data_IF_974825285907
#
_entry.id   IF_974825285907
#
_cell.length_a   1.000
_cell.length_b   1.000
_cell.length_c   1.000
_cell.angle_alpha   90.00
_cell.angle_beta   90.00
_cell.angle_gamma   90.00
#
_symmetry.space_group_name_H-M   'P 1'
#
loop_
_entity.id
_entity.type
_entity.pdbx_description
1 polymer ?
#
# COMPACT_ATOMS: atom_id res chain seq x y z
N UNK A 1 49.36 -40.23 34.97
CA UNK A 1 48.92 -39.27 35.31
C UNK A 1 48.87 -38.48 33.43
N UNK A 2 47.25 -38.16 33.06
CA UNK A 2 47.16 -37.80 31.63
C UNK A 2 47.77 -36.98 31.51
N UNK A 3 47.56 -36.37 29.86
CA UNK A 3 47.69 -35.83 29.22
C UNK A 3 46.48 -35.02 28.57
N UNK A 4 45.90 -34.37 28.67
CA UNK A 4 44.74 -34.21 27.49
C UNK A 4 45.06 -33.78 26.33
N UNK A 5 44.49 -33.76 25.21
CA UNK A 5 44.47 -33.67 24.18
C UNK A 5 44.33 -32.61 23.72
N UNK A 6 45.02 -31.42 22.94
CA UNK A 6 44.62 -29.87 22.49
C UNK A 6 44.29 -29.98 21.28
N UNK A 7 43.13 -30.47 20.82
CA UNK A 7 41.95 -30.17 19.44
C UNK A 7 41.77 -28.42 19.72
N UNK A 8 42.35 -27.71 18.84
CA UNK A 8 42.02 -26.18 18.50
C UNK A 8 40.31 -26.73 17.32
N UNK A 9 39.47 -26.24 18.57
CA UNK A 9 38.26 -26.40 17.54
C UNK A 9 38.12 -25.07 16.84
N UNK A 10 38.14 -25.19 16.03
CA UNK A 10 38.32 -23.85 14.73
C UNK A 10 36.40 -23.61 14.68
N UNK A 11 36.01 -22.48 15.85
CA UNK A 11 34.78 -22.19 15.75
C UNK A 11 35.04 -21.08 14.12
N UNK A 12 33.72 -22.02 13.45
CA UNK A 12 32.81 -21.79 12.23
C UNK A 12 31.87 -20.25 12.64
N UNK A 13 32.60 -19.28 12.01
CA UNK A 13 31.52 -17.81 12.41
C UNK A 13 29.98 -18.58 12.32
N UNK A 14 29.28 -18.59 13.36
CA UNK A 14 27.22 -18.58 12.96
C UNK A 14 27.45 -17.32 12.16
N UNK A 15 26.92 -18.32 10.61
CA UNK A 15 26.39 -17.27 9.52
C UNK A 15 24.89 -16.20 10.30
N UNK A 16 25.51 -15.35 11.53
CA UNK A 16 24.09 -14.01 11.29
C UNK A 16 23.26 -14.23 10.39
N UNK A 17 21.89 -14.95 10.52
CA UNK A 17 21.25 -14.31 9.06
C UNK A 17 20.86 -12.79 9.06
N UNK A 18 20.98 -12.15 7.91
CA UNK A 18 20.39 -10.86 7.90
C UNK A 18 19.52 -10.27 8.96
N UNK A 19 19.53 -9.23 9.41
CA UNK A 19 18.48 -8.71 9.98
C UNK A 19 17.53 -7.94 9.01
N UNK A 20 16.33 -8.74 8.59
CA UNK A 20 14.99 -8.14 7.97
C UNK A 20 14.55 -7.41 8.06
N UNK A 21 14.27 -6.15 7.36
CA UNK A 21 13.77 -5.12 7.66
C UNK A 21 11.99 -5.27 8.04
N UNK A 22 11.47 -4.92 8.73
CA UNK A 22 9.45 -4.79 8.75
C UNK A 22 9.46 -4.14 7.33
N UNK A 23 8.42 -5.00 6.81
CA UNK A 23 7.53 -4.47 5.94
C UNK A 23 6.54 -3.84 5.99
N UNK A 24 5.77 -3.47 7.04
CA UNK A 24 5.07 -2.36 7.50
C UNK A 24 5.85 -1.30 7.78
N UNK A 25 7.27 -1.07 7.66
CA UNK A 25 7.67 0.50 7.83
C UNK A 25 7.39 0.62 6.23
N UNK A 26 6.60 1.82 6.01
CA UNK A 26 6.36 2.90 4.93
C UNK A 26 7.48 3.07 4.07
N UNK A 27 9.06 3.43 4.23
CA UNK A 27 9.91 3.31 3.39
C UNK A 27 10.07 1.58 2.97
N UNK A 28 10.43 0.77 3.55
CA UNK A 28 10.60 -0.60 3.44
C UNK A 28 9.53 -1.17 2.30
N UNK A 29 8.35 -0.73 2.54
CA UNK A 29 6.83 -1.24 1.66
C UNK A 29 7.19 -0.56 0.48
N UNK A 30 7.30 0.88 0.44
CA UNK A 30 7.52 1.97 -1.05
C UNK A 30 8.57 1.00 -1.90
N UNK A 31 9.71 0.75 -0.91
CA UNK A 31 11.12 -0.07 -1.79
C UNK A 31 10.61 -1.23 -2.21
N UNK A 32 10.15 -2.64 -1.42
CA UNK A 32 9.68 -3.39 -2.29
C UNK A 32 8.68 -3.45 -2.77
N UNK A 33 7.35 -2.65 -3.12
CA UNK A 33 6.37 -2.53 -4.00
C UNK A 33 6.85 -1.71 -5.14
N UNK A 34 7.68 -0.88 -5.27
CA UNK A 34 7.67 0.05 -6.29
C UNK A 34 8.65 -0.71 -7.45
N UNK A 35 9.60 -1.35 -6.66
CA UNK A 35 10.89 -2.12 -7.56
C UNK A 35 10.07 -3.41 -8.34
N UNK A 36 8.98 -3.73 -7.40
CA UNK A 36 8.35 -5.22 -7.82
C UNK A 36 7.49 -5.19 -7.98
N UNK A 37 6.56 -4.81 -9.28
CA UNK A 37 5.63 -4.94 -9.91
C UNK A 37 4.56 -6.11 -9.83
N UNK A 38 5.33 -7.18 -9.91
CA UNK A 38 4.43 -8.67 -10.05
C UNK A 38 3.77 -8.83 -8.05
N UNK A 39 4.87 -8.41 -7.37
CA UNK A 39 4.96 -8.37 -5.78
C UNK A 39 2.98 -7.34 -5.77
N UNK A 40 3.47 -6.01 -6.50
CA UNK A 40 2.35 -4.89 -5.90
C UNK A 40 1.01 -5.52 -7.09
N UNK A 41 1.35 -6.51 -8.11
CA UNK A 41 -0.12 -6.57 -8.79
C UNK A 41 -0.76 -7.94 -7.41
N UNK A 42 0.48 -8.63 -7.05
CA UNK A 42 -0.26 -9.95 -6.06
C UNK A 42 -0.78 -9.30 -5.18
N UNK A 43 -0.39 -8.35 -4.28
CA UNK A 43 -1.08 -7.49 -3.16
C UNK A 43 -2.27 -7.00 -3.60
N UNK A 44 -2.16 -6.59 -4.59
CA UNK A 44 -3.41 -5.62 -5.10
C UNK A 44 -5.09 -6.46 -5.57
N UNK A 45 -3.99 -8.05 -5.92
CA UNK A 45 -5.47 -8.89 -6.63
C UNK A 45 -5.58 -9.70 -4.98
N UNK A 46 -4.64 -9.83 -3.92
CA UNK A 46 -4.96 -10.44 -2.81
C UNK A 46 -6.15 -9.65 -2.05
N UNK A 47 -6.13 -8.15 -2.09
CA UNK A 47 -7.25 -7.15 -1.61
C UNK A 47 -8.80 -7.07 -2.05
N UNK A 48 -8.05 -7.16 -3.15
CA UNK A 48 -9.58 -6.79 -4.11
C UNK A 48 -9.96 -8.64 -4.76
N UNK A 49 -10.04 -9.45 -3.54
CA UNK A 49 -10.53 -10.45 -3.94
C UNK A 49 -11.71 -10.99 -4.91
N UNK A 50 -12.70 -9.85 -4.83
CA UNK A 50 -14.31 -9.88 -5.16
C UNK A 50 -14.21 -9.21 -6.34
N UNK A 51 -13.10 -8.64 -6.85
CA UNK A 51 -12.54 -8.04 -8.18
C UNK A 51 -12.14 -8.81 -9.54
N UNK A 52 -12.49 -8.56 -10.98
CA UNK A 52 -11.53 -9.20 -11.97
C UNK A 52 -10.48 -8.97 -11.73
N UNK A 53 -9.02 -9.90 -11.56
CA UNK A 53 -7.76 -9.49 -11.28
C UNK A 53 -7.20 -8.62 -12.68
N UNK A 54 -6.15 -8.07 -11.73
CA UNK A 54 -5.22 -7.11 -12.93
C UNK A 54 -3.92 -8.06 -13.06
N UNK A 55 -3.56 -7.52 -14.18
CA UNK A 55 -2.73 -8.36 -14.87
C UNK A 55 -1.49 -7.62 -14.98
N UNK A 56 -1.67 -6.24 -15.05
CA UNK A 56 0.06 -5.63 -14.92
C UNK A 56 -0.30 -4.07 -14.24
N UNK A 57 0.50 -3.52 -14.27
CA UNK A 57 0.59 -2.01 -13.14
C UNK A 57 1.78 -1.44 -13.63
N UNK A 58 2.03 -0.62 -13.72
CA UNK A 58 3.10 0.55 -13.84
C UNK A 58 2.71 1.90 -12.71
N UNK A 59 4.11 1.85 -12.01
CA UNK A 59 4.38 2.65 -10.71
C UNK A 59 5.18 3.66 -11.36
N UNK A 60 3.85 4.88 -10.76
CA UNK A 60 3.93 6.23 -11.23
C UNK A 60 5.53 7.52 -10.28
N UNK A 61 5.42 6.73 -8.89
CA UNK A 61 6.20 7.17 -8.42
C UNK A 61 7.44 6.33 -7.96
N UNK A 62 8.17 5.78 -9.03
CA UNK A 62 8.98 4.30 -8.29
C UNK A 62 9.92 5.11 -7.40
N UNK A 63 10.53 6.06 -7.74
CA UNK A 63 11.34 6.92 -6.63
C UNK A 63 11.29 7.21 -5.53
N UNK A 64 11.87 7.04 -4.61
CA UNK A 64 11.52 8.55 -3.37
C UNK A 64 12.57 9.39 -2.88
N UNK A 65 11.84 10.58 -3.44
CA UNK A 65 12.52 12.40 -3.56
C UNK A 65 12.96 12.82 -2.39
N UNK A 66 13.81 13.13 -1.93
CA UNK A 66 14.07 13.83 -0.59
C UNK A 66 13.07 14.62 0.11
N UNK A 67 12.36 15.26 -0.68
CA UNK A 67 11.11 16.43 -0.43
C UNK A 67 10.14 15.46 0.38
N UNK A 68 9.68 13.95 -0.10
CA UNK A 68 8.98 13.13 0.58
C UNK A 68 9.65 12.68 1.59
N UNK A 69 10.69 12.67 2.21
CA UNK A 69 11.27 12.46 2.96
C UNK A 69 11.42 13.51 4.48
N UNK A 70 11.73 14.43 3.73
CA UNK A 70 11.69 16.32 4.74
C UNK A 70 10.45 17.00 4.56
N UNK A 71 9.57 16.63 3.99
CA UNK A 71 8.17 17.61 3.51
C UNK A 71 7.71 17.60 5.01
N UNK A 72 6.20 18.39 4.74
CA UNK A 72 5.49 18.69 6.02
C UNK A 72 4.83 17.02 6.54
N UNK A 73 4.62 16.83 5.00
CA UNK A 73 3.88 15.06 4.72
C UNK A 73 5.02 14.40 4.08
N UNK A 74 5.54 13.20 4.68
CA UNK A 74 6.39 12.15 4.03
C UNK A 74 4.98 11.39 3.15
N UNK A 75 5.76 11.19 1.79
CA UNK A 75 4.57 10.38 0.67
C UNK A 75 5.19 9.34 0.39
N UNK A 76 4.93 8.33 1.08
CA UNK A 76 5.61 7.49 1.04
C UNK A 76 4.22 6.16 0.10
N UNK A 77 3.14 6.91 0.24
CA UNK A 77 2.37 5.76 -1.03
C UNK A 77 2.91 5.48 -2.16
N UNK A 78 2.44 4.71 -2.80
CA UNK A 78 2.72 3.82 -4.20
C UNK A 78 1.93 4.29 -4.89
N UNK A 79 1.47 5.46 -6.17
CA UNK A 79 0.51 5.16 -7.28
C UNK A 79 0.84 5.09 -7.94
N UNK A 80 -0.60 4.10 -8.75
CA UNK A 80 0.12 2.99 -9.81
C UNK A 80 -1.24 3.07 -10.91
N UNK A 81 -0.72 2.53 -11.93
CA UNK A 81 -1.99 2.90 -13.46
C UNK A 81 -1.91 1.35 -13.44
N UNK A 82 -3.35 0.49 -13.91
CA UNK A 82 -3.34 -0.92 -14.46
C UNK A 82 -3.65 -0.49 -15.84
N UNK A 83 -3.82 -1.83 -17.22
CA UNK A 83 -4.03 -1.16 -17.88
C UNK A 83 -5.03 -0.92 -18.96
N UNK A 84 -5.80 -1.24 -17.66
CA UNK A 84 -7.28 -0.22 -18.38
C UNK A 84 -7.48 1.33 -18.20
N UNK A 85 -6.09 1.93 -17.28
CA UNK A 85 -6.09 2.86 -16.73
C UNK A 85 -7.06 3.53 -15.63
N UNK A 86 -7.45 2.15 -14.59
CA UNK A 86 -7.67 2.49 -12.80
C UNK A 86 -6.52 2.51 -12.52
N UNK A 87 -6.07 4.13 -11.84
CA UNK A 87 -5.69 4.68 -10.99
C UNK A 87 -5.65 4.21 -9.11
N UNK A 88 -4.29 3.88 -8.40
CA UNK A 88 -4.31 3.33 -7.20
C UNK A 88 -3.59 3.89 -6.48
N UNK A 89 -3.91 4.37 -5.19
CA UNK A 89 -2.83 4.67 -3.84
C UNK A 89 -2.99 3.79 -3.24
N UNK A 90 -1.62 3.07 -2.64
CA UNK A 90 -1.46 1.65 -1.89
C UNK A 90 -0.54 2.65 -0.31
N UNK A 91 -0.77 2.87 0.44
CA UNK A 91 -0.60 3.63 1.66
C UNK A 91 -0.28 2.17 2.97
N UNK A 92 1.03 2.14 3.39
CA UNK A 92 1.06 1.01 4.58
C UNK A 92 1.11 2.18 5.64
N UNK A 93 0.24 1.82 6.89
CA UNK A 93 0.21 2.90 7.55
C UNK A 93 0.29 2.66 9.13
N UNK A 94 1.67 2.82 9.71
CA UNK A 94 2.23 2.26 10.59
C UNK A 94 0.98 2.74 12.48
N UNK A 95 0.85 3.85 12.34
CA UNK A 95 0.89 5.14 13.05
C UNK A 95 -0.74 6.06 12.50
N UNK A 96 -1.53 5.97 13.59
CA UNK A 96 -3.01 6.37 13.68
C UNK A 96 -2.39 8.12 13.81
N UNK A 97 -2.88 8.60 12.38
CA UNK A 97 -3.09 10.42 12.32
C UNK A 97 -4.92 10.21 12.54
N UNK A 98 -4.86 12.03 12.67
CA UNK A 98 -6.07 12.73 13.58
C UNK A 98 -5.89 12.97 11.44
N UNK A 99 -7.61 12.92 11.34
CA UNK A 99 -8.30 13.29 10.23
C UNK A 99 -8.31 12.31 8.86
N UNK A 100 -7.65 11.15 9.51
CA UNK A 100 -6.79 10.02 8.96
C UNK A 100 -8.32 9.41 7.14
N UNK A 101 -9.27 9.47 7.60
CA UNK A 101 -10.40 9.39 6.70
C UNK A 101 -11.16 10.80 6.14
N UNK A 102 -10.68 11.71 6.51
CA UNK A 102 -10.70 12.94 5.63
C UNK A 102 -9.72 13.06 4.61
N UNK A 103 -8.52 13.04 5.14
CA UNK A 103 -7.14 12.93 4.47
C UNK A 103 -7.32 11.83 3.01
N UNK A 104 -7.53 11.11 3.12
CA UNK A 104 -7.79 9.75 2.64
C UNK A 104 -8.99 9.93 1.05
N UNK A 105 -9.60 10.94 1.54
CA UNK A 105 -10.79 10.72 0.71
C UNK A 105 -10.22 11.83 0.06
N UNK A 106 -9.81 12.99 0.38
CA UNK A 106 -8.86 14.37 -0.31
C UNK A 106 -8.36 14.24 -1.45
N UNK A 107 -7.18 12.85 -1.23
CA UNK A 107 -6.37 12.99 -2.06
C UNK A 107 -6.78 12.09 -3.05
N UNK A 108 -7.94 10.96 -2.62
CA UNK A 108 -8.69 10.29 -3.71
C UNK A 108 -8.83 11.30 -4.71
N UNK A 109 -9.92 11.96 -4.23
CA UNK A 109 -10.86 12.75 -4.58
C UNK A 109 -9.58 13.82 -5.54
N UNK A 110 -8.78 14.29 -5.38
CA UNK A 110 -7.73 15.06 -6.00
C UNK A 110 -7.04 13.92 -7.09
N UNK A 111 -6.70 12.83 -6.81
CA UNK A 111 -6.19 12.10 -8.21
C UNK A 111 -7.32 11.54 -9.06
N UNK A 112 -8.11 11.80 -9.12
CA UNK A 112 -9.63 11.66 -10.04
C UNK A 112 -9.43 12.85 -10.53
N UNK A 113 -9.62 14.37 -10.14
CA UNK A 113 -9.27 15.58 -10.65
C UNK A 113 -7.88 15.42 -11.94
N UNK A 114 -6.93 14.96 -11.25
CA UNK A 114 -5.82 15.34 -11.96
C UNK A 114 -5.87 14.17 -13.26
N UNK A 115 -6.83 13.81 -13.55
CA UNK A 115 -6.98 12.79 -14.67
C UNK A 115 -6.74 13.41 -15.95
N UNK A 116 -7.57 15.14 -15.70
CA UNK A 116 -8.41 15.48 -16.79
C UNK A 116 -7.15 16.78 -16.84
N UNK A 117 -7.05 17.47 -17.90
CA UNK A 117 -7.08 19.29 -18.27
C UNK A 117 -8.04 19.46 -18.88
N UNK A 118 -7.67 20.82 -18.81
CA UNK A 118 -8.88 22.19 -19.65
C UNK A 118 -9.39 21.32 -20.83
N UNK A 119 -10.66 21.29 -21.33
CA UNK A 119 -11.26 21.10 -22.20
C UNK A 119 -11.20 19.37 -22.76
N UNK A 120 -10.70 18.74 -21.58
CA UNK A 120 -11.44 17.45 -21.61
C UNK A 120 -12.51 16.57 -21.38
N UNK A 121 -12.96 15.76 -21.71
CA UNK A 121 -14.69 15.13 -21.84
C UNK A 121 -14.27 13.92 -20.73
N UNK A 122 -15.21 14.38 -19.81
CA UNK A 122 -15.30 13.67 -18.14
C UNK A 122 -15.39 12.16 -18.58
N UNK A 123 -16.02 11.51 -20.10
CA UNK A 123 -15.86 10.11 -20.20
C UNK A 123 -14.43 9.41 -19.96
N UNK A 124 -13.50 10.44 -20.16
CA UNK A 124 -11.82 10.15 -19.69
C UNK A 124 -11.88 9.40 -18.80
N UNK A 125 -12.45 10.12 -17.58
CA UNK A 125 -12.04 9.93 -15.91
C UNK A 125 -12.16 7.95 -16.23
N UNK A 126 -11.03 7.39 -15.17
CA UNK A 126 -10.60 6.11 -15.04
C UNK A 126 -11.34 6.50 -13.52
N UNK A 127 -11.11 4.98 -12.97
CA UNK A 127 -11.27 4.54 -11.43
C UNK A 127 -10.17 5.06 -10.88
N UNK A 128 -10.70 5.48 -9.67
CA UNK A 128 -9.55 5.93 -8.18
C UNK A 128 -9.58 4.71 -7.18
N UNK A 129 -9.06 3.93 -6.60
CA UNK A 129 -8.79 3.06 -6.09
C UNK A 129 -7.76 3.56 -4.54
N UNK A 130 -8.24 3.45 -3.52
CA UNK A 130 -7.38 3.85 -2.28
C UNK A 130 -7.37 2.29 -1.58
N UNK A 131 -6.23 1.86 -1.51
CA UNK A 131 -5.57 0.93 -0.31
C UNK A 131 -5.10 1.19 0.66
N UNK A 132 -5.39 0.96 1.85
CA UNK A 132 -5.00 1.55 3.19
C UNK A 132 -4.57 0.27 3.87
N UNK A 133 -3.36 -0.21 4.03
CA UNK A 133 -2.89 -1.17 5.00
C UNK A 133 -2.74 -0.61 6.60
N UNK A 134 -3.28 -0.82 7.65
CA UNK A 134 -3.87 -0.34 8.47
C UNK A 134 -2.83 -1.13 9.65
N UNK A 135 -1.97 -0.93 10.82
CA UNK A 135 -1.25 -1.62 11.96
C UNK A 135 -2.24 -1.33 13.24
N UNK A 136 -3.32 -0.78 12.43
CA UNK A 136 -4.34 -0.33 14.13
C UNK A 136 -5.72 -0.28 13.68
N UNK A 137 -6.66 -0.56 14.07
CA UNK A 137 -8.09 -0.77 14.07
C UNK A 137 -8.45 0.56 13.93
N UNK A 138 -9.31 1.37 12.60
CA UNK A 138 -10.21 2.33 12.02
C UNK A 138 -10.95 2.50 13.18
N UNK A 139 -11.50 1.75 12.77
CA UNK A 139 -13.41 1.87 13.55
C UNK A 139 -13.58 0.80 14.67
N UNK A 140 -13.44 1.43 15.79
CA UNK A 140 -12.98 0.63 17.22
C UNK A 140 -14.47 0.14 18.07
N UNK A 141 -15.89 0.29 17.11
CA UNK A 141 -16.97 -0.27 17.93
C UNK A 141 -16.84 -1.79 18.09
N UNK A 142 -17.98 -2.12 19.33
CA UNK A 142 -17.71 -3.32 19.76
C UNK A 142 -18.00 -4.38 18.82
N UNK A 143 -19.22 -4.07 17.60
CA UNK A 143 -19.48 -4.55 16.42
C UNK A 143 -19.12 -5.12 15.28
N UNK A 144 -17.73 -4.78 15.43
CA UNK A 144 -16.87 -4.65 14.18
C UNK A 144 -15.37 -5.03 14.28
N UNK A 145 -15.22 -6.36 15.88
CA UNK A 145 -14.62 -6.60 16.21
C UNK A 145 -13.40 -7.45 15.30
N UNK A 146 -14.39 -8.16 14.84
CA UNK A 146 -14.04 -9.45 14.01
C UNK A 146 -13.96 -8.53 12.30
N UNK A 147 -13.99 -7.88 11.70
CA UNK A 147 -13.71 -7.38 10.26
C UNK A 147 -12.59 -6.36 10.10
N UNK A 148 -11.69 -7.25 9.65
CA UNK A 148 -10.32 -6.85 8.88
C UNK A 148 -10.11 -6.24 7.74
N UNK A 149 -11.29 -6.04 6.99
CA UNK A 149 -11.50 -5.47 5.17
C UNK A 149 -12.76 -4.78 5.42
N UNK A 150 -12.54 -3.35 5.23
CA UNK A 150 -13.57 -2.02 5.05
C UNK A 150 -13.67 -2.38 3.36
N UNK A 151 -14.52 -2.05 2.97
CA UNK A 151 -14.73 -1.37 1.33
C UNK A 151 -15.74 -0.46 1.20
N UNK A 152 -15.43 0.59 0.94
CA UNK A 152 -16.03 1.80 0.43
C UNK A 152 -16.34 2.48 -0.92
N UNK A 153 -17.51 2.45 -1.28
CA UNK A 153 -18.18 2.96 -2.60
C UNK A 153 -19.05 4.22 -2.51
N UNK A 154 -18.91 4.69 -3.69
CA UNK A 154 -20.00 5.66 -4.14
C UNK A 154 -21.23 4.59 -5.01
N UNK A 155 -22.20 4.51 -4.12
CA UNK A 155 -23.57 3.97 -4.62
C UNK A 155 -24.49 4.51 -4.45
N UNK A 156 -25.93 4.31 -4.67
CA UNK A 156 -26.96 4.68 -4.23
C UNK A 156 -27.12 4.50 -2.85
N UNK A 157 -28.23 5.01 -2.13
CA UNK A 157 -28.23 5.19 -0.89
C UNK A 157 -29.82 3.70 -0.93
N UNK A 158 -30.47 4.22 -1.77
CA UNK A 158 -31.87 3.05 -1.72
C UNK A 158 -31.74 1.65 -2.55
N UNK A 159 -31.24 1.70 -3.71
CA UNK A 159 -30.72 1.02 -4.11
C UNK A 159 -28.95 0.71 -4.31
N UNK A 160 -28.58 -0.33 -3.32
CA UNK A 160 -26.87 0.05 -3.09
C UNK A 160 -25.87 -0.94 -4.35
N UNK A 161 -26.77 -1.71 -5.42
CA UNK A 161 -25.96 -1.93 -6.55
C UNK A 161 -25.70 -1.13 -7.82
N UNK A 162 -26.59 -0.10 -7.71
CA UNK A 162 -26.86 1.24 -8.28
C UNK A 162 -25.33 1.94 -8.10
N UNK A 163 -23.66 2.38 -9.17
CA UNK A 163 -23.10 2.41 -8.79
C UNK A 163 -22.52 4.09 -9.57
N UNK A 164 -21.80 5.18 -8.83
CA UNK A 164 -21.55 6.06 -10.00
C UNK A 164 -20.38 5.75 -10.38
#
# INVERSE_FOLDING_TARGET
MLRPDQRSAVQRPVNAMPTLLDPKNDYVFKRLFADEPELLIALINAVRYRAPPIRSIQVRNPNIDPPELHGKYIILDILAEDSNGTRYNIEMQIRRQHAYSARSTYYLAKMICDQLIAGDAYERLCPVIGIHLLDFDLFREQDYQDQAAWCFEMRDLDSPDVRL
#
